data_IF_376326708998
#
_entry.id   IF_376326708998
#
_cell.length_a   1.000
_cell.length_b   1.000
_cell.length_c   1.000
_cell.angle_alpha   90.00
_cell.angle_beta   90.00
_cell.angle_gamma   90.00
#
_symmetry.space_group_name_H-M   'P 1'
#
loop_
_entity.id
_entity.type
_entity.pdbx_description
1 polymer ?
#
# COMPACT_ATOMS: atom_id res chain seq x y z
N UNK A 1 3.67 -36.47 98.94
CA UNK A 1 2.83 -36.14 97.85
C UNK A 1 4.01 -36.39 96.86
N UNK A 2 3.88 -37.78 96.18
CA UNK A 2 5.04 -38.05 95.38
C UNK A 2 3.75 -38.07 93.96
N UNK A 3 4.81 -37.69 92.76
CA UNK A 3 4.32 -37.27 91.85
C UNK A 3 4.39 -38.11 90.43
N UNK A 4 3.26 -39.07 90.20
CA UNK A 4 3.90 -40.06 89.30
C UNK A 4 4.45 -39.65 87.80
N UNK A 5 5.67 -40.49 87.59
CA UNK A 5 6.59 -40.35 85.97
C UNK A 5 5.39 -40.82 84.72
N UNK A 6 6.01 -39.71 83.97
CA UNK A 6 4.98 -39.62 82.59
C UNK A 6 5.41 -41.19 82.34
N UNK A 7 4.32 -41.73 81.47
CA UNK A 7 4.01 -42.66 81.06
C UNK A 7 4.57 -42.63 78.93
N UNK A 8 6.11 -43.40 78.77
CA UNK A 8 6.68 -43.73 78.08
C UNK A 8 5.32 -43.72 76.80
N UNK A 9 5.43 -43.69 75.84
CA UNK A 9 4.91 -44.03 74.08
C UNK A 9 5.05 -45.31 74.00
N UNK A 10 3.93 -46.57 74.24
CA UNK A 10 4.51 -47.28 73.60
C UNK A 10 4.56 -47.47 71.96
N UNK A 11 6.21 -48.25 71.68
CA UNK A 11 6.31 -48.10 70.55
C UNK A 11 5.36 -49.07 69.61
N UNK A 12 5.35 -48.10 68.39
CA UNK A 12 4.14 -48.87 67.44
C UNK A 12 4.83 -50.22 66.77
N UNK A 13 4.25 -51.88 66.89
CA UNK A 13 4.99 -52.81 67.15
C UNK A 13 5.08 -53.22 65.63
N UNK A 14 5.86 -52.80 64.67
CA UNK A 14 6.66 -53.75 63.35
C UNK A 14 5.33 -54.02 62.48
N UNK A 15 4.49 -55.20 62.97
CA UNK A 15 3.13 -55.18 62.19
C UNK A 15 2.13 -54.05 62.26
N UNK A 16 1.52 -53.18 62.67
CA UNK A 16 0.88 -51.86 62.64
C UNK A 16 1.79 -51.01 61.48
N UNK A 17 2.95 -50.91 61.72
CA UNK A 17 3.61 -50.14 60.56
C UNK A 17 3.56 -50.97 59.58
N UNK A 18 3.65 -52.26 59.40
CA UNK A 18 3.99 -52.69 57.49
C UNK A 18 1.81 -53.15 57.08
N UNK A 19 0.97 -53.16 58.28
CA UNK A 19 -0.36 -53.46 58.03
C UNK A 19 -0.43 -51.79 57.51
N UNK A 20 -0.26 -50.58 57.87
CA UNK A 20 -0.17 -49.28 57.32
C UNK A 20 0.09 -49.14 56.41
N UNK A 21 1.56 -49.92 55.54
CA UNK A 21 2.51 -49.54 54.50
C UNK A 21 1.63 -50.20 53.76
N UNK A 22 1.07 -51.46 53.60
CA UNK A 22 0.13 -52.30 52.95
C UNK A 22 -0.76 -52.01 52.20
N UNK A 23 -1.83 -50.81 53.60
CA UNK A 23 -3.27 -50.27 53.47
C UNK A 23 -2.80 -48.77 51.92
N UNK A 24 -1.44 -48.15 52.64
CA UNK A 24 -0.99 -46.84 51.77
C UNK A 24 -0.52 -47.81 50.63
N UNK A 25 -0.11 -48.75 50.12
CA UNK A 25 0.09 -49.62 48.67
C UNK A 25 -1.00 -50.13 48.18
N UNK A 26 -2.29 -50.49 48.41
CA UNK A 26 -3.52 -51.16 48.00
C UNK A 26 -4.27 -49.74 47.89
N UNK A 27 -4.25 -48.30 48.38
CA UNK A 27 -4.80 -47.95 48.56
C UNK A 27 -4.29 -47.18 47.00
N UNK A 28 -2.62 -46.56 46.74
CA UNK A 28 -2.06 -46.14 45.94
C UNK A 28 -2.78 -46.93 44.22
N UNK A 29 -2.81 -48.45 44.61
CA UNK A 29 -2.91 -49.69 43.61
C UNK A 29 -4.45 -49.22 42.76
N UNK A 30 -5.01 -49.01 43.79
CA UNK A 30 -6.77 -48.56 43.58
C UNK A 30 -7.23 -47.37 42.57
N UNK A 31 -6.39 -46.11 43.70
CA UNK A 31 -6.34 -44.81 42.92
C UNK A 31 -5.69 -45.23 41.14
N UNK A 32 -4.75 -45.57 41.20
CA UNK A 32 -4.04 -45.90 40.15
C UNK A 32 -4.73 -46.55 38.66
N UNK A 33 -5.38 -47.72 39.43
CA UNK A 33 -6.36 -48.45 38.45
C UNK A 33 -7.62 -47.90 38.31
N UNK A 34 -8.28 -46.62 39.39
CA UNK A 34 -9.57 -45.81 38.85
C UNK A 34 -8.82 -44.75 38.08
N UNK A 35 -7.57 -44.06 37.95
CA UNK A 35 -7.70 -42.96 37.02
C UNK A 35 -7.40 -43.64 35.88
N UNK A 36 -6.79 -45.00 35.73
CA UNK A 36 -6.54 -45.27 34.07
C UNK A 36 -8.00 -45.92 33.20
N UNK A 37 -8.98 -46.31 34.62
CA UNK A 37 -10.40 -46.64 33.94
C UNK A 37 -10.91 -45.58 33.98
N UNK A 38 -10.92 -44.56 34.47
CA UNK A 38 -11.46 -42.94 34.34
C UNK A 38 -10.85 -42.23 33.12
N UNK A 39 -9.68 -42.38 32.80
CA UNK A 39 -8.68 -42.09 31.54
C UNK A 39 -9.53 -42.68 29.90
N UNK A 40 -9.20 -44.02 30.21
CA UNK A 40 -9.74 -44.88 29.23
C UNK A 40 -10.95 -45.00 28.65
N UNK A 41 -12.17 -44.51 29.81
CA UNK A 41 -13.38 -44.32 29.43
C UNK A 41 -13.60 -43.28 29.32
N UNK A 42 -13.16 -41.81 29.33
CA UNK A 42 -12.98 -40.45 28.97
C UNK A 42 -12.58 -40.59 27.43
N UNK A 43 -11.33 -40.99 27.17
CA UNK A 43 -10.80 -41.14 25.81
C UNK A 43 -11.79 -42.35 25.12
N UNK A 44 -12.55 -43.01 25.45
CA UNK A 44 -13.35 -43.76 24.38
C UNK A 44 -14.66 -43.06 24.27
N UNK A 45 -15.18 -42.32 24.87
CA UNK A 45 -16.18 -41.37 24.77
C UNK A 45 -15.54 -39.89 24.11
N UNK A 46 -14.85 -39.72 24.39
CA UNK A 46 -14.47 -38.31 23.92
C UNK A 46 -13.52 -38.65 22.54
N UNK A 47 -12.83 -39.47 22.42
CA UNK A 47 -12.22 -39.90 21.10
C UNK A 47 -12.68 -39.75 19.40
N UNK A 48 -14.26 -40.32 19.64
CA UNK A 48 -15.08 -40.12 18.25
C UNK A 48 -15.28 -38.70 17.79
N UNK A 49 -15.86 -38.12 19.09
CA UNK A 49 -16.02 -36.12 18.36
C UNK A 49 -14.91 -35.47 18.85
N UNK A 50 -13.90 -35.53 19.37
CA UNK A 50 -12.50 -34.88 18.75
C UNK A 50 -11.83 -35.43 17.69
N UNK A 51 -11.61 -36.82 17.62
CA UNK A 51 -11.34 -37.11 16.18
C UNK A 51 -12.28 -36.29 14.90
N UNK A 52 -13.54 -36.70 14.76
CA UNK A 52 -13.94 -35.82 14.27
C UNK A 52 -14.11 -33.87 13.77
N UNK A 53 -13.83 -33.39 14.89
CA UNK A 53 -13.41 -32.09 14.99
C UNK A 53 -12.19 -31.94 14.70
N UNK A 54 -10.75 -32.75 15.13
CA UNK A 54 -9.37 -32.56 14.61
C UNK A 54 -9.60 -33.00 12.78
N UNK A 55 -10.23 -34.16 12.68
CA UNK A 55 -10.53 -34.02 11.02
C UNK A 55 -11.41 -33.10 10.04
N UNK A 56 -12.47 -32.73 11.00
CA UNK A 56 -12.80 -31.20 9.66
C UNK A 56 -11.79 -30.00 9.71
N UNK A 57 -11.06 -30.12 11.24
CA UNK A 57 -10.22 -28.89 11.10
C UNK A 57 -8.65 -29.20 10.04
N UNK A 58 -8.59 -30.02 9.62
CA UNK A 58 -7.64 -30.17 8.44
C UNK A 58 -8.24 -30.41 7.29
N UNK A 59 -9.09 -30.87 6.92
CA UNK A 59 -9.81 -30.09 5.74
C UNK A 59 -9.86 -29.02 5.63
N UNK A 60 -10.79 -28.64 6.79
CA UNK A 60 -10.82 -27.14 6.52
C UNK A 60 -9.29 -26.52 5.97
N UNK A 61 -7.99 -26.86 6.86
CA UNK A 61 -7.04 -26.30 7.01
C UNK A 61 -6.57 -26.61 5.35
N UNK A 62 -6.83 -28.31 5.16
CA UNK A 62 -6.16 -28.40 3.47
C UNK A 62 -7.11 -27.66 2.41
N UNK A 63 -8.44 -27.44 2.35
CA UNK A 63 -9.32 -26.82 1.21
C UNK A 63 -8.65 -25.10 1.37
N UNK A 64 -8.40 -24.50 2.89
CA UNK A 64 -7.84 -23.52 2.35
C UNK A 64 -6.73 -23.14 2.30
N UNK A 65 -5.36 -23.83 2.43
CA UNK A 65 -3.83 -24.09 1.70
C UNK A 65 -4.39 -24.18 -0.05
N UNK A 66 -5.29 -25.11 -0.56
CA UNK A 66 -5.41 -25.51 -2.05
C UNK A 66 -6.17 -24.23 -2.77
N UNK A 67 -7.10 -23.33 -1.89
CA UNK A 67 -7.52 -22.18 -2.60
C UNK A 67 -6.57 -20.95 -2.42
N UNK A 68 -5.52 -20.74 -1.47
CA UNK A 68 -4.71 -19.73 -1.51
C UNK A 68 -3.44 -19.96 -1.87
N UNK A 69 -3.13 -21.60 -2.46
CA UNK A 69 -2.27 -21.52 -3.47
C UNK A 69 -2.97 -21.52 -4.94
N UNK A 70 -4.21 -21.83 -5.32
CA UNK A 70 -4.86 -21.50 -6.23
C UNK A 70 -5.38 -20.29 -6.87
N UNK A 71 -4.82 -19.59 -5.91
CA UNK A 71 -5.40 -17.91 -6.22
C UNK A 71 -3.79 -17.23 -6.10
N UNK A 72 -2.93 -17.95 -5.75
CA UNK A 72 -0.99 -17.55 -5.56
C UNK A 72 -0.65 -17.82 -6.92
N UNK A 73 -1.21 -18.66 -7.44
CA UNK A 73 -0.72 -19.16 -8.57
C UNK A 73 -1.19 -18.64 -9.77
N UNK A 74 -2.49 -18.46 -9.81
CA UNK A 74 -2.98 -17.50 -10.65
C UNK A 74 -2.62 -16.18 -11.04
N UNK A 75 -2.05 -15.54 -9.85
CA UNK A 75 -1.80 -14.27 -9.64
C UNK A 75 -0.30 -14.01 -10.19
N UNK A 76 0.93 -15.48 -10.15
CA UNK A 76 2.05 -15.79 -10.64
C UNK A 76 1.71 -15.03 -12.02
N UNK A 77 1.05 -16.28 -12.48
CA UNK A 77 0.96 -16.29 -14.19
C UNK A 77 0.48 -14.98 -14.55
N UNK A 78 -0.55 -14.10 -14.21
CA UNK A 78 -0.56 -13.36 -14.02
C UNK A 78 0.35 -11.99 -14.37
N UNK A 79 1.09 -11.99 -13.25
CA UNK A 79 2.18 -11.47 -13.13
C UNK A 79 3.78 -11.69 -14.43
N UNK A 80 3.26 -12.88 -14.29
CA UNK A 80 3.97 -13.21 -15.86
C UNK A 80 4.10 -12.48 -16.98
N UNK A 81 2.49 -12.87 -17.58
CA UNK A 81 2.13 -12.09 -18.24
C UNK A 81 2.69 -10.97 -18.55
N UNK A 82 1.83 -10.23 -17.57
CA UNK A 82 2.16 -8.77 -17.45
C UNK A 82 4.02 -8.29 -17.45
N UNK A 83 4.76 -8.91 -17.31
CA UNK A 83 6.39 -8.78 -17.24
C UNK A 83 6.89 -8.91 -18.73
N UNK A 84 6.41 -10.31 -19.39
CA UNK A 84 6.62 -10.43 -20.76
C UNK A 84 5.76 -9.26 -21.38
N UNK A 85 4.72 -8.96 -21.47
CA UNK A 85 3.99 -7.63 -21.93
C UNK A 85 4.64 -6.03 -21.92
N UNK A 86 5.89 -6.02 -20.63
CA UNK A 86 6.11 -4.70 -20.36
C UNK A 86 7.66 -5.02 -21.22
N UNK A 87 8.28 -6.21 -20.80
CA UNK A 87 9.55 -6.44 -21.86
C UNK A 87 9.44 -5.94 -23.58
N UNK A 88 8.01 -6.60 -24.36
CA UNK A 88 7.74 -6.38 -25.15
C UNK A 88 7.65 -4.44 -25.64
N UNK A 89 6.91 -4.47 -24.86
CA UNK A 89 6.70 -2.63 -24.63
C UNK A 89 8.19 -2.29 -24.46
N UNK A 90 8.72 -2.39 -23.79
CA UNK A 90 10.38 -1.96 -23.57
C UNK A 90 11.33 -1.97 -25.24
N UNK A 91 10.88 -2.80 -25.98
CA UNK A 91 11.47 -3.53 -27.25
C UNK A 91 11.02 -2.48 -27.82
N UNK A 92 9.77 -1.67 -27.64
CA UNK A 92 8.93 -0.71 -28.74
C UNK A 92 7.99 -1.54 -29.69
N UNK A 93 7.74 -2.86 -28.84
CA UNK A 93 6.71 -3.66 -29.49
C UNK A 93 5.32 -3.22 -29.29
N UNK A 94 5.13 -2.11 -29.45
CA UNK A 94 3.75 -1.37 -28.90
C UNK A 94 2.51 -2.62 -29.33
N UNK A 95 2.16 -2.46 -30.38
CA UNK A 95 0.68 -3.47 -30.92
C UNK A 95 0.94 -5.22 -29.91
N UNK A 96 2.14 -5.82 -30.32
CA UNK A 96 2.69 -7.12 -29.32
C UNK A 96 2.00 -6.74 -27.96
N UNK A 97 2.23 -5.62 -27.14
CA UNK A 97 2.21 -5.15 -25.94
C UNK A 97 0.73 -4.78 -25.68
N UNK A 98 0.16 -4.05 -26.64
CA UNK A 98 -1.03 -3.83 -26.40
C UNK A 98 -1.77 -5.08 -26.47
N UNK A 99 -1.89 -6.10 -27.31
CA UNK A 99 -2.66 -7.01 -27.09
C UNK A 99 -2.64 -8.01 -25.62
N UNK A 100 -1.63 -8.33 -25.23
CA UNK A 100 -1.02 -8.87 -23.92
C UNK A 100 -2.01 -8.15 -22.92
N UNK A 101 -1.60 -6.71 -22.66
CA UNK A 101 -2.43 -5.54 -21.87
C UNK A 101 -4.17 -5.75 -22.07
N UNK A 102 -4.44 -6.13 -23.40
CA UNK A 102 -5.84 -6.04 -23.45
C UNK A 102 -6.24 -7.78 -22.85
N UNK A 103 -6.00 -8.63 -23.00
CA UNK A 103 -5.96 -9.76 -22.28
C UNK A 103 -6.44 -9.78 -21.02
N UNK A 104 -4.98 -8.89 -20.67
CA UNK A 104 -5.11 -8.51 -18.87
C UNK A 104 -6.40 -8.15 -17.83
N UNK A 105 -6.49 -6.89 -19.28
CA UNK A 105 -8.09 -6.31 -18.78
C UNK A 105 -9.08 -6.51 -18.12
N UNK A 106 -9.41 -8.41 -18.78
CA UNK A 106 -10.36 -9.02 -18.59
C UNK A 106 -10.22 -10.08 -16.73
N UNK A 107 -8.63 -10.01 -16.86
CA UNK A 107 -8.30 -11.70 -15.63
C UNK A 107 -7.94 -10.82 -14.34
N UNK A 108 -8.36 -11.42 -13.52
CA UNK A 108 -7.81 -11.35 -12.13
C UNK A 108 -8.62 -10.01 -11.25
N UNK A 109 -8.22 -9.61 -10.18
CA UNK A 109 -8.99 -8.53 -9.47
C UNK A 109 -8.95 -7.27 -10.23
N UNK A 110 -10.27 -6.34 -9.61
CA UNK A 110 -10.27 -5.18 -10.25
C UNK A 110 -8.93 -4.25 -10.41
N UNK A 111 -8.44 -3.90 -9.44
CA UNK A 111 -7.09 -3.23 -9.60
C UNK A 111 -6.39 -3.52 -10.39
N UNK A 112 -6.13 -4.78 -11.04
CA UNK A 112 -5.03 -5.70 -11.57
C UNK A 112 -5.70 -5.68 -12.94
N UNK A 113 -6.95 -5.37 -13.58
CA UNK A 113 -7.44 -5.36 -14.34
C UNK A 113 -7.65 -3.83 -15.21
N UNK A 114 -8.11 -2.80 -14.18
CA UNK A 114 -8.12 -1.32 -14.20
C UNK A 114 -6.40 -0.71 -14.64
N UNK A 115 -5.33 -1.60 -13.81
CA UNK A 115 -3.99 -1.64 -13.82
C UNK A 115 -3.64 -1.54 -15.33
N UNK A 116 -4.21 -2.85 -16.24
CA UNK A 116 -3.98 -3.26 -17.39
C UNK A 116 -4.50 -2.25 -18.39
N UNK A 117 -5.96 -1.68 -18.07
CA UNK A 117 -6.60 -0.86 -18.96
C UNK A 117 -5.74 0.06 -19.15
N UNK A 118 -5.61 0.75 -17.71
CA UNK A 118 -4.63 2.24 -17.48
C UNK A 118 -2.99 2.38 -18.77
N UNK A 119 -2.36 1.06 -18.74
CA UNK A 119 -1.82 0.37 -19.59
C UNK A 119 -1.68 0.97 -21.06
N UNK A 120 -2.84 0.14 -21.28
CA UNK A 120 -2.79 -0.36 -22.60
C UNK A 120 -3.60 1.00 -23.03
N UNK A 121 -4.40 2.05 -22.33
CA UNK A 121 -4.76 2.93 -22.58
C UNK A 121 -3.30 4.52 -22.92
N UNK A 122 -2.26 3.84 -22.26
CA UNK A 122 -1.15 4.84 -22.07
C UNK A 122 -0.10 3.67 -23.75
N UNK A 123 -0.29 2.96 -23.89
CA UNK A 123 0.62 2.10 -25.46
C UNK A 123 -0.29 2.68 -26.39
N UNK A 124 -1.77 3.01 -26.67
CA UNK A 124 -2.43 3.68 -27.32
C UNK A 124 -2.39 4.98 -27.63
N UNK A 125 -1.85 5.76 -26.49
CA UNK A 125 -0.96 7.43 -26.87
C UNK A 125 0.11 7.26 -27.24
N UNK A 126 1.07 6.24 -27.20
CA UNK A 126 2.22 6.32 -27.46
C UNK A 126 2.34 6.09 -29.10
N UNK A 127 1.37 5.23 -29.62
CA UNK A 127 1.17 4.74 -30.45
C UNK A 127 0.16 6.04 -31.70
N UNK A 128 0.89 7.21 -31.04
CA UNK A 128 -0.03 8.26 -31.50
C UNK A 128 -1.46 8.61 -31.80
N UNK A 129 -2.61 7.46 -31.25
CA UNK A 129 -4.10 7.38 -31.16
C UNK A 129 -4.45 8.24 -30.12
N UNK A 130 -4.71 9.63 -30.31
CA UNK A 130 -4.88 10.54 -28.89
C UNK A 130 -6.27 10.09 -28.75
N UNK A 131 -6.80 10.12 -29.56
CA UNK A 131 -8.68 10.31 -29.28
C UNK A 131 -8.67 8.90 -28.69
N UNK A 132 -8.48 7.72 -29.25
CA UNK A 132 -9.00 5.99 -28.83
C UNK A 132 -7.93 6.12 -27.13
N UNK A 133 -7.13 6.98 -27.02
CA UNK A 133 -6.51 6.85 -25.81
C UNK A 133 -7.26 7.38 -24.78
N UNK A 134 -7.78 8.72 -25.11
CA UNK A 134 -8.80 9.25 -24.25
C UNK A 134 -9.52 8.94 -24.25
N UNK A 135 -10.41 8.21 -24.86
CA UNK A 135 -11.97 7.45 -24.39
C UNK A 135 -11.72 5.91 -23.80
N UNK A 136 -10.14 5.69 -23.95
CA UNK A 136 -9.73 4.54 -23.28
C UNK A 136 -9.76 5.38 -21.71
N UNK A 137 -8.80 6.04 -21.14
CA UNK A 137 -9.05 6.66 -19.64
C UNK A 137 -10.40 7.32 -19.33
N UNK A 138 -11.22 8.43 -20.11
CA UNK A 138 -12.47 7.85 -19.65
C UNK A 138 -13.41 7.25 -19.68
N UNK A 139 -13.59 6.24 -20.11
CA UNK A 139 -14.29 4.71 -19.55
C UNK A 139 -13.84 4.55 -18.25
N UNK A 140 -12.36 4.22 -17.96
CA UNK A 140 -11.77 4.04 -16.71
C UNK A 140 -12.00 4.93 -15.83
N UNK A 141 -12.07 6.28 -15.54
CA UNK A 141 -12.38 6.92 -15.30
C UNK A 141 -14.16 7.17 -14.49
N UNK A 142 -15.15 6.95 -15.76
CA UNK A 142 -16.89 6.19 -15.24
C UNK A 142 -16.92 4.80 -14.60
N UNK A 143 -15.73 4.37 -14.55
CA UNK A 143 -15.44 2.63 -14.27
C UNK A 143 -16.30 2.77 -12.73
N UNK A 144 -16.75 2.35 -11.88
CA UNK A 144 -17.23 3.07 -10.48
C UNK A 144 -16.74 1.26 -9.91
N UNK A 145 -16.20 0.46 -10.65
CA UNK A 145 -15.81 -0.91 -9.69
C UNK A 145 -14.17 -0.83 -10.05
N UNK A 146 -13.34 -0.14 -10.69
CA UNK A 146 -12.01 0.48 -10.94
C UNK A 146 -12.08 1.05 -9.22
N UNK A 147 -10.93 0.68 -8.70
CA UNK A 147 -10.52 1.61 -7.52
C UNK A 147 -10.26 3.37 -7.74
N UNK A 148 -10.94 3.94 -6.58
CA UNK A 148 -11.01 5.87 -6.90
C UNK A 148 -9.33 6.12 -7.62
N UNK A 149 -8.92 5.82 -6.89
CA UNK A 149 -7.26 6.12 -7.31
C UNK A 149 -6.68 6.27 -8.93
N UNK A 150 -7.52 4.96 -9.95
CA UNK A 150 -6.94 4.66 -10.69
C UNK A 150 -7.80 5.76 -11.62
N UNK A 151 -9.43 5.82 -11.32
CA UNK A 151 -10.55 6.52 -11.73
C UNK A 151 -9.86 8.04 -11.96
N UNK A 152 -9.45 8.49 -10.76
CA UNK A 152 -8.67 10.28 -10.34
C UNK A 152 -7.95 10.32 -11.76
N UNK A 153 -6.84 9.42 -11.46
CA UNK A 153 -5.38 8.92 -12.60
C UNK A 153 -6.43 9.76 -14.03
N UNK A 154 -7.12 8.61 -14.36
CA UNK A 154 -8.14 8.44 -15.60
C UNK A 154 -8.63 9.64 -15.79
N UNK A 155 -9.17 10.27 -15.66
CA UNK A 155 -9.62 11.77 -15.34
C UNK A 155 -8.29 12.71 -15.57
N UNK A 156 -7.63 12.74 -15.16
CA UNK A 156 -6.42 13.82 -15.81
C UNK A 156 -5.65 13.18 -16.33
N UNK A 157 -5.35 11.95 -17.12
CA UNK A 157 -4.78 11.66 -17.82
C UNK A 157 -5.91 11.42 -19.33
N UNK A 158 -7.29 11.57 -19.70
CA UNK A 158 -7.74 12.30 -20.18
C UNK A 158 -8.00 13.54 -20.81
N UNK A 159 -7.92 14.38 -19.83
CA UNK A 159 -8.09 15.79 -20.02
C UNK A 159 -6.72 16.38 -20.38
N UNK A 160 -5.58 15.42 -19.83
CA UNK A 160 -4.32 16.36 -20.35
C UNK A 160 -3.97 15.33 -21.90
N UNK A 161 -4.58 14.64 -22.33
CA UNK A 161 -4.19 14.17 -23.60
C UNK A 161 -5.25 14.72 -24.63
N UNK A 162 -6.70 15.93 -24.45
CA UNK A 162 -7.79 16.21 -24.85
C UNK A 162 -7.58 18.05 -24.43
N UNK A 163 -7.09 18.41 -23.77
CA UNK A 163 -7.03 19.76 -23.26
C UNK A 163 -7.02 20.82 -23.80
N UNK A 164 -6.29 20.79 -25.24
CA UNK A 164 -6.64 21.92 -26.35
C UNK A 164 -7.48 21.83 -27.28
N UNK A 165 -8.42 20.37 -26.86
CA UNK A 165 -9.38 20.15 -27.78
C UNK A 165 -10.97 20.39 -27.16
N UNK A 166 -10.48 20.34 -25.50
CA UNK A 166 -11.87 20.54 -24.46
C UNK A 166 -12.36 22.11 -24.37
N UNK A 167 -13.42 22.25 -24.39
CA UNK A 167 -14.14 23.59 -23.88
C UNK A 167 -13.47 24.03 -22.12
N UNK A 168 -12.97 24.75 -22.04
CA UNK A 168 -12.49 25.34 -20.15
C UNK A 168 -13.58 24.60 -19.11
N UNK A 169 -14.64 25.03 -19.60
CA UNK A 169 -15.93 24.70 -18.71
C UNK A 169 -16.25 22.88 -18.16
N UNK A 170 -15.89 22.28 -19.52
CA UNK A 170 -15.50 20.85 -19.69
C UNK A 170 -14.86 20.24 -18.60
N UNK A 171 -13.33 20.52 -19.00
CA UNK A 171 -12.07 20.69 -18.18
C UNK A 171 -12.45 20.74 -16.79
N UNK A 172 -13.15 21.68 -16.46
CA UNK A 172 -13.62 22.20 -15.26
C UNK A 172 -14.38 21.67 -14.40
N UNK A 173 -15.53 21.36 -15.20
CA UNK A 173 -16.74 19.74 -14.64
C UNK A 173 -15.60 18.72 -14.38
N UNK A 174 -14.95 18.15 -14.99
CA UNK A 174 -13.98 16.56 -15.18
C UNK A 174 -13.21 16.76 -13.93
N UNK A 175 -12.05 17.93 -13.95
CA UNK A 175 -11.09 17.83 -12.98
C UNK A 175 -11.54 18.48 -11.12
N UNK A 176 -12.79 19.17 -11.49
CA UNK A 176 -12.62 19.99 -9.84
C UNK A 176 -13.38 18.93 -8.79
N UNK A 177 -13.66 17.62 -9.16
CA UNK A 177 -13.87 16.48 -8.09
C UNK A 177 -12.37 16.17 -7.51
N UNK A 178 -11.10 16.34 -8.68
CA UNK A 178 -9.90 15.26 -8.39
C UNK A 178 -8.90 16.33 -8.19
N UNK A 179 -9.36 17.62 -8.28
CA UNK A 179 -8.31 18.77 -7.68
C UNK A 179 -8.87 19.73 -6.02
N UNK A 180 -8.57 18.39 -5.45
CA UNK A 180 -8.93 18.82 -4.02
C UNK A 180 -7.85 18.45 -3.01
N UNK A 181 -7.49 19.26 -1.94
CA UNK A 181 -7.03 18.67 -0.61
C UNK A 181 -6.80 17.98 -0.21
N UNK A 182 -6.02 16.86 -0.50
CA UNK A 182 -5.78 15.50 0.40
C UNK A 182 -5.69 14.26 -0.95
N UNK A 183 -6.27 14.85 -2.45
CA UNK A 183 -6.52 14.10 -2.95
C UNK A 183 -4.98 13.72 -3.91
N UNK A 184 -4.43 12.73 -3.91
CA UNK A 184 -2.89 12.18 -4.51
C UNK A 184 -2.74 13.05 -6.18
N UNK A 185 -3.49 13.16 -6.29
CA UNK A 185 -3.42 14.03 -7.60
C UNK A 185 -3.82 15.60 -7.45
N UNK A 186 -3.93 16.21 -6.59
CA UNK A 186 -4.33 17.84 -6.60
C UNK A 186 -3.21 18.46 -7.30
N UNK A 187 -2.19 18.13 -6.97
CA UNK A 187 -0.87 19.18 -7.58
C UNK A 187 -1.63 19.57 -8.84
N UNK A 188 -1.49 17.80 -9.60
CA UNK A 188 -1.77 17.51 -11.51
C UNK A 188 -2.75 18.38 -11.92
N UNK A 189 -3.75 17.92 -11.33
CA UNK A 189 -4.77 17.98 -11.40
C UNK A 189 -5.64 19.56 -11.09
N UNK A 190 -4.93 19.90 -10.34
CA UNK A 190 -5.15 21.50 -9.98
C UNK A 190 -4.45 22.47 -10.85
N UNK A 191 -3.14 21.82 -11.27
CA UNK A 191 -2.60 23.00 -12.56
C UNK A 191 -3.51 23.08 -13.64
N UNK A 192 -3.91 21.46 -13.91
CA UNK A 192 -4.59 21.55 -15.38
C UNK A 192 -6.03 22.87 -15.04
N UNK A 193 -6.80 22.48 -14.70
CA UNK A 193 -7.52 23.16 -13.71
C UNK A 193 -7.84 24.69 -13.38
N UNK A 194 -6.81 24.84 -12.75
CA UNK A 194 -6.27 26.16 -12.50
C UNK A 194 -5.83 27.25 -14.05
N UNK A 195 -4.96 26.26 -15.04
CA UNK A 195 -4.99 26.99 -16.51
C UNK A 195 -6.29 26.68 -17.12
N UNK A 196 -7.22 25.99 -16.74
CA UNK A 196 -8.79 26.11 -17.41
C UNK A 196 -9.41 27.00 -17.07
N UNK A 197 -9.29 27.38 -15.65
CA UNK A 197 -10.07 28.81 -15.23
C UNK A 197 -9.23 30.08 -16.02
N UNK A 198 -8.51 30.55 -16.28
CA UNK A 198 -7.89 31.30 -17.18
C UNK A 198 -7.91 31.51 -18.60
N UNK A 199 -7.71 29.99 -18.67
CA UNK A 199 -8.58 29.72 -20.33
C UNK A 199 -10.33 30.44 -20.61
N UNK A 200 -11.17 30.33 -19.03
CA UNK A 200 -12.54 30.19 -19.30
C UNK A 200 -12.68 31.71 -18.46
N UNK A 201 -11.50 32.79 -18.32
CA UNK A 201 -11.85 34.55 -18.45
C UNK A 201 -11.92 34.21 -16.52
N UNK A 202 -11.88 33.62 -15.54
CA UNK A 202 -11.90 33.20 -14.27
C UNK A 202 -10.17 33.51 -13.33
N UNK A 203 -9.65 34.53 -13.72
CA UNK A 203 -8.09 34.80 -13.07
C UNK A 203 -7.86 34.31 -11.44
N UNK A 204 -9.33 35.04 -10.59
CA UNK A 204 -9.20 34.91 -9.52
C UNK A 204 -8.99 33.49 -9.08
N UNK A 205 -10.39 32.63 -9.53
CA UNK A 205 -10.27 30.81 -9.29
C UNK A 205 -8.95 30.31 -9.41
N UNK A 206 -8.53 30.57 -10.43
CA UNK A 206 -7.19 30.12 -11.08
C UNK A 206 -6.31 30.17 -9.63
N UNK A 207 -5.50 31.97 -9.41
CA UNK A 207 -4.73 32.38 -8.41
C UNK A 207 -4.86 32.01 -7.08
N UNK A 208 -5.84 32.01 -6.84
CA UNK A 208 -6.76 31.40 -5.11
C UNK A 208 -6.39 29.46 -5.39
N UNK A 209 -6.51 28.62 -6.46
CA UNK A 209 -5.94 27.48 -6.73
C UNK A 209 -4.46 27.63 -6.59
N UNK A 210 -4.29 27.77 -7.65
CA UNK A 210 -2.24 27.89 -7.46
C UNK A 210 -1.67 28.37 -6.09
N UNK A 211 -2.13 29.24 -5.42
CA UNK A 211 -1.38 29.47 -4.00
C UNK A 211 -1.75 28.47 -3.33
N UNK A 212 -3.21 27.83 -2.89
CA UNK A 212 -3.61 26.76 -2.54
C UNK A 212 -2.38 25.11 -2.60
N UNK A 213 -2.08 25.12 -3.97
CA UNK A 213 -1.41 24.12 -4.58
C UNK A 213 0.25 24.11 -4.43
N UNK A 214 0.72 25.67 -4.14
CA UNK A 214 1.81 26.33 -3.90
C UNK A 214 2.60 25.95 -2.20
N UNK A 215 1.02 26.06 -1.22
CA UNK A 215 1.29 25.67 -0.25
C UNK A 215 1.79 24.39 0.34
N UNK A 216 0.99 23.78 -0.29
CA UNK A 216 0.62 22.25 0.09
C UNK A 216 2.07 21.43 -0.02
N UNK A 217 2.66 21.07 1.08
CA UNK A 217 4.06 20.13 1.00
C UNK A 217 3.51 19.02 0.64
N UNK A 218 2.27 18.51 0.86
CA UNK A 218 1.85 17.19 0.28
C UNK A 218 2.46 17.25 -1.44
N UNK A 219 2.26 17.84 -2.29
CA UNK A 219 2.33 18.41 -3.28
C UNK A 219 3.90 18.06 -4.14
N UNK A 220 4.67 17.48 -5.18
CA UNK A 220 6.06 17.46 -5.23
C UNK A 220 6.44 18.88 -5.81
N UNK A 221 7.76 19.70 -5.49
CA UNK A 221 8.42 20.74 -5.26
C UNK A 221 8.39 21.19 -6.71
N UNK A 222 8.36 20.15 -8.07
CA UNK A 222 8.62 20.83 -8.92
C UNK A 222 7.33 21.64 -9.77
N UNK A 223 5.88 21.04 -8.76
CA UNK A 223 4.83 21.41 -9.55
C UNK A 223 4.64 22.64 -8.46
N UNK A 224 4.73 22.74 -6.99
CA UNK A 224 4.59 23.84 -6.41
C UNK A 224 5.78 24.66 -6.64
N UNK A 225 6.71 25.18 -7.22
CA UNK A 225 7.44 26.08 -7.84
C UNK A 225 6.75 26.83 -9.09
N UNK A 226 6.36 25.93 -10.38
CA UNK A 226 5.41 26.19 -11.05
C UNK A 226 4.23 26.88 -10.56
N UNK A 227 3.23 26.36 -9.86
CA UNK A 227 2.05 27.39 -9.87
C UNK A 227 2.77 28.37 -8.80
N UNK A 228 3.42 28.02 -8.05
CA UNK A 228 3.99 29.62 -7.41
C UNK A 228 4.09 30.64 -8.59
N UNK A 229 4.97 30.25 -9.20
CA UNK A 229 5.08 31.39 -10.45
C UNK A 229 4.06 32.06 -10.67
N UNK A 230 3.01 31.08 -11.27
CA UNK A 230 1.79 31.60 -11.76
C UNK A 230 0.87 32.61 -11.30
N UNK A 231 1.03 31.66 -9.91
CA UNK A 231 -0.01 32.50 -8.75
C UNK A 231 0.67 34.03 -8.72
N UNK A 232 1.33 34.15 -8.12
CA UNK A 232 2.85 35.50 -7.94
C UNK A 232 2.09 36.49 -9.36
N UNK A 233 2.37 36.18 -10.58
CA UNK A 233 1.66 36.78 -11.43
C UNK A 233 0.11 37.22 -11.80
N UNK A 234 -0.56 36.54 -11.21
CA UNK A 234 -1.93 36.80 -10.64
C UNK A 234 -2.22 37.57 -9.62
N UNK A 235 -0.88 38.12 -8.69
CA UNK A 235 -1.18 38.82 -7.89
C UNK A 235 -1.40 37.91 -6.05
N UNK A 236 -1.12 36.87 -5.92
CA UNK A 236 -1.59 35.51 -4.98
C UNK A 236 -0.31 35.01 -4.53
N UNK A 237 0.00 34.96 -2.57
CA UNK A 237 0.86 34.22 -2.61
C UNK A 237 0.94 33.16 -2.67
N UNK A 238 1.83 32.21 -3.42
CA UNK A 238 2.08 30.80 -3.54
C UNK A 238 2.89 30.02 -1.97
N UNK A 239 3.34 31.29 -1.39
CA UNK A 239 4.58 30.21 -0.35
C UNK A 239 5.56 30.45 -1.13
N UNK A 240 6.57 29.93 -0.04
CA UNK A 240 8.08 29.64 0.00
C UNK A 240 8.76 28.45 -0.09
N UNK A 241 9.36 27.41 -0.73
CA UNK A 241 10.02 26.31 -0.31
C UNK A 241 11.30 26.82 0.73
N UNK A 242 11.72 26.57 2.01
CA UNK A 242 12.63 26.57 2.67
C UNK A 242 13.52 25.86 2.31
N UNK A 243 15.00 26.24 2.29
CA UNK A 243 16.14 25.23 1.90
C UNK A 243 16.37 23.95 2.21
N UNK A 244 15.37 23.87 3.49
CA UNK A 244 15.66 22.18 3.90
C UNK A 244 14.30 21.38 3.76
N UNK A 245 13.28 21.77 2.94
CA UNK A 245 12.32 21.38 2.67
C UNK A 245 12.07 19.99 1.71
N UNK A 246 13.52 19.62 1.01
CA UNK A 246 14.00 18.60 0.22
C UNK A 246 15.25 18.24 0.44
N UNK A 247 15.77 17.03 1.38
CA UNK A 247 16.87 16.44 1.50
C UNK A 247 17.64 16.25 0.92
N UNK A 248 17.46 15.85 -0.19
CA UNK A 248 18.02 15.04 -1.74
C UNK A 248 18.42 16.52 -1.98
N UNK A 249 17.84 17.27 -2.40
CA UNK A 249 18.17 18.38 -3.10
C UNK A 249 18.98 19.34 -2.66
N UNK A 250 18.86 19.65 -0.77
CA UNK A 250 20.36 20.59 -0.48
C UNK A 250 21.54 19.34 -0.37
N UNK A 251 21.67 17.88 0.03
CA UNK A 251 22.53 17.41 -0.90
C UNK A 251 23.42 17.46 -1.75
N UNK A 252 22.48 17.55 -2.75
CA UNK A 252 22.79 17.12 -4.28
C UNK A 252 23.57 19.08 -4.13
N UNK A 253 22.79 19.97 -3.93
CA UNK A 253 23.67 21.30 -3.86
C UNK A 253 24.59 21.52 -2.48
N UNK A 254 24.79 20.53 -1.92
CA UNK A 254 26.11 20.68 -0.85
C UNK A 254 27.46 19.86 -1.82
N UNK A 255 27.06 18.82 -3.03
CA UNK A 255 27.66 18.39 -3.10
C UNK A 255 28.26 18.91 -4.37
N UNK A 256 27.86 19.53 -5.43
CA UNK A 256 28.22 20.43 -6.42
C UNK A 256 28.37 22.08 -6.04
N UNK A 257 28.33 22.36 -4.83
CA UNK A 257 29.09 22.97 -3.95
C UNK A 257 30.63 23.02 -3.85
N UNK A 258 30.72 21.93 -3.32
CA UNK A 258 31.73 21.19 -3.12
C UNK A 258 32.83 20.81 -4.33
N UNK A 259 32.48 21.17 -5.54
CA UNK A 259 33.00 20.47 -7.06
C UNK A 259 33.37 22.16 -7.28
N UNK A 260 32.98 23.26 -6.88
CA UNK A 260 33.14 24.87 -7.06
C UNK A 260 34.64 24.93 -6.87
N UNK A 261 35.55 25.15 -7.82
CA UNK A 261 36.84 25.47 -7.72
C UNK A 261 37.10 26.86 -7.19
N UNK A 262 37.45 27.26 -6.01
CA UNK A 262 37.63 28.17 -5.48
C UNK A 262 37.87 29.65 -6.62
N UNK A 263 37.31 30.71 -5.80
CA UNK A 263 37.33 31.75 -6.67
C UNK A 263 38.98 32.52 -7.08
N UNK A 264 38.97 32.81 -7.84
CA UNK A 264 40.41 32.99 -8.33
C UNK A 264 41.14 34.30 -8.05
N UNK A 265 41.84 34.51 -7.01
CA UNK A 265 42.00 35.67 -6.05
C UNK A 265 42.28 36.59 -7.42
N UNK A 266 41.74 37.62 -7.11
CA UNK A 266 42.43 38.47 -8.41
C UNK A 266 43.88 39.09 -8.10
N UNK A 267 44.95 39.96 -8.39
CA UNK A 267 45.55 39.88 -8.36
C UNK A 267 45.77 41.38 -8.39
N UNK A 268 46.48 41.46 -7.05
CA UNK A 268 46.96 42.44 -6.74
C UNK A 268 47.77 43.88 -6.93
N UNK A 269 46.87 44.20 -7.92
CA UNK A 269 47.68 45.67 -8.32
C UNK A 269 48.57 46.91 -7.72
N UNK A 270 49.04 46.18 -7.67
CA UNK A 270 50.31 47.23 -6.60
C UNK A 270 50.51 48.81 -7.47
N UNK A 271 50.30 49.67 -6.56
CA UNK A 271 50.97 51.29 -7.27
C UNK A 271 51.86 51.18 -7.16
N UNK A 272 52.34 52.08 -8.60
CA UNK A 272 54.16 52.32 -8.63
C UNK A 272 53.84 53.65 -7.95
N UNK A 273 55.46 53.85 -7.30
CA UNK A 273 55.35 55.04 -6.14
C UNK A 273 55.81 56.48 -7.22
#
# INVERSE_FOLDING_TARGET
>A
MAIPPPSNPVPATKAAERDAAQQDGFLREVDEALREEQVVYAFKRFAKPVGAVLAAGLLALAGYLYWDNSVKSEAALRSEKAMLALDKLQAGQFGAAANEFAALTREGPAASRTLAAMTLAAITAEQGNIDDAASKFAAIAADSKAPKLYRDLAAVREVALRYDAMKPDAVIAKLKPVAVPGNTYFGTAGELLGMAYLDAGRPDLAGALFAQIGQDKTVPQSIRVRVRQIASGLGYDGGVDLPNENPAAAAAAAAAAEQQPPPATAPNQQKPA
#
